data_IF_508878150913
#
_entry.id   IF_508878150913
#
_cell.length_a   1.000
_cell.length_b   1.000
_cell.length_c   1.000
_cell.angle_alpha   90.00
_cell.angle_beta   90.00
_cell.angle_gamma   90.00
#
_symmetry.space_group_name_H-M   'P 1'
#
loop_
_entity.id
_entity.type
_entity.pdbx_description
1 polymer ?
#
# COMPACT_ATOMS: atom_id res chain seq x y z
N UNK A 1 19.44 3.48 -14.56
CA UNK A 1 18.58 2.92 -13.58
C UNK A 1 18.28 1.90 -13.89
N UNK A 2 17.68 0.84 -12.35
CA UNK A 2 16.74 -0.25 -13.11
C UNK A 2 15.77 0.38 -13.52
N UNK A 3 15.10 -1.13 -14.28
CA UNK A 3 14.13 -0.94 -14.79
C UNK A 3 12.85 -0.97 -13.75
N UNK A 4 11.63 0.21 -13.88
CA UNK A 4 10.93 0.14 -12.94
C UNK A 4 11.31 0.84 -11.46
N UNK A 5 12.29 1.65 -11.07
CA UNK A 5 12.58 2.50 -10.37
C UNK A 5 12.46 3.92 -10.05
N UNK A 6 11.89 5.23 -9.31
CA UNK A 6 12.37 6.35 -9.76
C UNK A 6 12.97 7.07 -8.34
N UNK A 7 13.44 7.86 -8.85
CA UNK A 7 14.26 8.68 -7.87
C UNK A 7 13.60 9.59 -6.82
N UNK A 8 13.47 9.68 -5.81
CA UNK A 8 12.68 10.76 -4.94
C UNK A 8 13.27 12.02 -4.14
N UNK A 9 13.07 13.42 -3.76
CA UNK A 9 13.42 13.97 -3.55
C UNK A 9 14.62 13.85 -2.45
N UNK A 10 14.15 12.86 -1.46
CA UNK A 10 14.80 12.22 -0.06
C UNK A 10 16.09 11.52 -0.53
N UNK A 11 16.37 11.31 -2.01
CA UNK A 11 17.72 10.82 -2.33
C UNK A 11 17.16 9.12 -2.49
N UNK A 12 15.94 8.64 -1.88
CA UNK A 12 15.72 6.82 -2.29
C UNK A 12 15.23 6.87 -3.13
N UNK A 13 15.56 5.79 -3.85
CA UNK A 13 15.00 4.73 -5.17
C UNK A 13 13.99 4.04 -4.76
N UNK A 14 12.89 4.75 -5.37
CA UNK A 14 11.43 3.64 -5.13
C UNK A 14 10.71 2.78 -5.91
N UNK A 15 9.85 1.97 -6.11
CA UNK A 15 9.35 1.53 -7.22
C UNK A 15 8.46 2.35 -8.06
N UNK A 16 8.46 2.73 -9.06
CA UNK A 16 7.60 3.96 -10.09
C UNK A 16 5.93 4.03 -9.45
N UNK A 17 5.29 3.02 -8.86
CA UNK A 17 4.15 3.05 -8.61
C UNK A 17 3.98 3.62 -7.73
N UNK A 18 4.77 4.06 -6.32
CA UNK A 18 4.27 4.48 -5.40
C UNK A 18 3.97 6.56 -5.62
N UNK A 19 4.41 6.75 -6.34
CA UNK A 19 4.29 8.16 -6.66
C UNK A 19 5.01 9.02 -5.67
N UNK A 20 4.09 10.08 -5.42
CA UNK A 20 4.77 11.03 -4.66
C UNK A 20 3.93 11.58 -3.14
N UNK A 21 2.85 11.25 -3.36
CA UNK A 21 1.66 10.63 -2.01
C UNK A 21 1.92 10.29 -0.89
N UNK A 22 2.14 10.96 0.04
CA UNK A 22 3.15 10.27 1.67
C UNK A 22 2.50 9.05 1.76
N UNK A 23 1.31 9.01 1.92
CA UNK A 23 0.63 7.93 2.95
C UNK A 23 1.11 6.72 1.98
N UNK A 24 0.83 6.73 0.49
CA UNK A 24 1.35 5.86 -0.26
C UNK A 24 2.95 5.32 -0.25
N UNK A 25 3.84 6.29 -0.26
CA UNK A 25 5.28 6.27 0.35
C UNK A 25 5.30 5.23 1.46
N UNK A 26 4.66 6.07 2.36
CA UNK A 26 4.89 5.20 4.02
C UNK A 26 4.37 3.73 3.71
N UNK A 27 3.36 3.41 2.98
CA UNK A 27 2.68 2.08 2.80
C UNK A 27 4.15 1.09 1.81
N UNK A 28 4.07 2.13 0.67
CA UNK A 28 5.30 0.89 -0.03
C UNK A 28 6.66 0.82 0.71
N UNK A 29 7.32 1.93 1.55
CA UNK A 29 8.63 1.84 2.56
C UNK A 29 8.56 0.88 3.87
N UNK A 30 7.62 1.15 4.70
CA UNK A 30 6.95 -0.03 5.85
C UNK A 30 6.08 -1.21 5.73
N UNK A 31 5.23 -1.11 4.41
CA UNK A 31 3.83 -2.29 4.56
C UNK A 31 4.35 -3.13 3.60
N UNK A 32 4.24 -2.37 2.33
CA UNK A 32 4.74 -3.55 0.76
C UNK A 32 5.89 -4.32 0.59
N UNK A 33 5.36 -5.44 0.42
CA UNK A 33 6.12 -6.77 0.89
C UNK A 33 6.90 -6.82 2.01
N UNK A 34 6.46 -6.32 2.99
CA UNK A 34 7.56 -6.75 4.02
C UNK A 34 6.37 -8.20 4.74
N UNK A 35 7.02 -8.68 5.13
CA UNK A 35 6.54 -10.76 5.55
C UNK A 35 5.40 -9.81 6.64
N UNK A 36 4.47 -10.24 6.82
CA UNK A 36 3.20 -10.38 7.50
C UNK A 36 3.01 -12.26 7.94
N UNK A 37 2.92 -12.29 9.67
CA UNK A 37 2.88 -13.79 10.06
C UNK A 37 1.49 -13.73 11.28
N UNK A 38 0.70 -12.71 11.47
CA UNK A 38 -0.46 -12.35 11.84
C UNK A 38 -1.71 -12.63 10.96
N UNK A 39 -2.56 -13.56 11.31
CA UNK A 39 -3.42 -14.16 10.57
C UNK A 39 -4.75 -12.70 10.08
N UNK A 40 -5.06 -12.54 11.17
CA UNK A 40 -6.14 -11.34 11.07
C UNK A 40 -5.38 -10.18 10.20
N UNK A 41 -4.20 -9.69 10.50
CA UNK A 41 -3.66 -8.86 9.00
C UNK A 41 -3.65 -9.24 7.61
N UNK A 42 -3.11 -10.69 7.70
CA UNK A 42 -3.36 -11.42 6.31
C UNK A 42 -4.44 -11.35 5.64
N UNK A 43 -5.86 -11.74 6.60
CA UNK A 43 -6.77 -11.78 6.37
C UNK A 43 -7.57 -10.19 5.88
N UNK A 44 -7.24 -9.22 6.47
CA UNK A 44 -7.43 -8.14 6.19
C UNK A 44 -6.85 -7.65 4.63
N UNK A 45 -5.63 -7.79 4.56
CA UNK A 45 -4.57 -7.85 3.24
C UNK A 45 -5.75 -8.13 2.10
N UNK A 46 -5.77 -10.03 2.07
CA UNK A 46 -6.14 -10.36 1.32
C UNK A 46 -8.13 -9.55 0.95
N UNK A 47 -8.74 -9.53 1.88
CA UNK A 47 -10.27 -8.68 1.65
C UNK A 47 -10.20 -7.25 1.03
N UNK A 48 -8.99 -6.31 1.45
CA UNK A 48 -8.52 -4.84 0.82
C UNK A 48 -8.39 -5.11 -0.11
N UNK A 49 -7.40 -5.91 -1.04
CA UNK A 49 -7.43 -6.48 -2.08
C UNK A 49 -8.21 -6.93 -3.53
N UNK A 50 -9.60 -7.18 -2.66
CA UNK A 50 -10.78 -8.02 -3.58
C UNK A 50 -11.40 -6.65 -3.36
N UNK A 51 -11.46 -5.71 -2.69
CA UNK A 51 -12.06 -4.13 -2.69
C UNK A 51 -11.35 -3.09 -3.71
N UNK A 52 -10.13 -3.46 -4.41
CA UNK A 52 -9.82 -2.78 -5.01
C UNK A 52 -10.52 -3.00 -6.46
N UNK A 53 -10.68 -3.84 -6.78
CA UNK A 53 -11.49 -4.21 -8.34
C UNK A 53 -12.32 -3.20 -8.94
N UNK A 54 -11.45 -2.64 -9.94
CA UNK A 54 -11.73 -1.38 -10.68
C UNK A 54 -11.53 -0.05 -10.27
N UNK A 55 -10.10 0.09 -9.30
CA UNK A 55 -10.01 1.39 -8.36
C UNK A 55 -8.63 1.35 -8.57
N UNK A 56 -7.99 2.56 -7.87
CA UNK A 56 -6.57 2.27 -7.24
C UNK A 56 -6.29 2.16 -6.20
N UNK A 57 -5.16 0.93 -5.88
CA UNK A 57 -5.14 1.00 -4.23
C UNK A 57 -5.23 2.42 -3.33
N UNK A 58 -4.51 3.49 -3.73
CA UNK A 58 -4.41 4.69 -2.68
C UNK A 58 -5.65 4.81 -2.57
N UNK A 59 -6.71 4.70 -3.15
CA UNK A 59 -8.56 4.49 -3.01
C UNK A 59 -8.69 4.08 -1.73
N UNK A 60 -8.44 2.36 -1.92
CA UNK A 60 -8.61 1.40 -1.13
C UNK A 60 -7.64 2.17 0.50
N UNK A 61 -6.34 2.63 0.06
CA UNK A 61 -5.17 2.40 1.25
C UNK A 61 -6.28 3.78 2.28
N UNK A 62 -6.83 4.77 1.41
CA UNK A 62 -7.24 5.96 2.35
C UNK A 62 -8.78 5.33 2.92
N UNK A 63 -8.90 4.78 2.85
CA UNK A 63 -10.42 3.67 3.48
C UNK A 63 -9.76 3.14 4.52
N UNK A 64 -8.74 2.31 4.28
CA UNK A 64 -8.68 1.15 5.27
C UNK A 64 -9.45 1.44 6.75
N UNK A 65 -8.59 2.47 7.14
CA UNK A 65 -9.54 2.43 8.51
C UNK A 65 -10.82 2.38 8.98
N UNK A 66 -11.49 2.94 7.44
CA UNK A 66 -13.08 2.87 7.54
C UNK A 66 -13.70 1.48 7.45
N UNK A 67 -12.53 0.69 6.72
CA UNK A 67 -12.97 -0.47 6.83
C UNK A 67 -12.83 -1.31 7.91
N UNK A 68 -11.71 -1.39 8.75
CA UNK A 68 -11.55 -1.63 10.33
C UNK A 68 -12.35 -1.47 11.44
N UNK A 69 -13.68 -0.28 11.07
CA UNK A 69 -14.66 0.21 11.61
C UNK A 69 -15.63 -0.15 11.16
N UNK A 70 -15.95 -0.54 9.72
CA UNK A 70 -17.24 -1.59 9.51
C UNK A 70 -17.35 -2.82 9.58
N UNK A 71 -15.72 -3.54 9.83
CA UNK A 71 -16.07 -5.01 9.70
C UNK A 71 -14.88 -5.54 11.13
N UNK A 72 -16.26 -6.00 12.25
CA UNK A 72 -15.08 -5.99 13.23
C UNK A 72 -15.07 -6.91 13.48
#
# INVERSE_FOLDING_TARGET
MADGLTQHSDGAARCWWCGTDPLYVAYHDDEWARPVHDDQRLFEKICLEGFQSGLSWLTILRKRENFRRAFV
#
